data_IF_972641942378
#
_entry.id   IF_972641942378
#
_cell.length_a   1.000
_cell.length_b   1.000
_cell.length_c   1.000
_cell.angle_alpha   90.00
_cell.angle_beta   90.00
_cell.angle_gamma   90.00
#
_symmetry.space_group_name_H-M   'P 1'
#
loop_
_entity.id
_entity.type
_entity.pdbx_description
1 polymer ?
#
# COMPACT_ATOMS: atom_id res chain seq x y z
N UNK A 1 -15.43 -14.87 -1.29
CA UNK A 1 -14.19 -14.31 -1.19
C UNK A 1 -14.05 -14.21 -2.70
N UNK A 2 -13.85 -12.95 -3.33
CA UNK A 2 -13.51 -12.81 -4.69
C UNK A 2 -12.09 -12.40 -5.10
N UNK A 3 -12.12 -12.94 -5.80
CA UNK A 3 -10.05 -13.05 -6.54
C UNK A 3 -9.56 -11.78 -6.34
N UNK A 4 -10.61 -10.21 -6.89
CA UNK A 4 -9.84 -9.04 -6.68
C UNK A 4 -9.85 -8.67 -5.84
N UNK A 5 -10.59 -9.33 -4.23
CA UNK A 5 -9.74 -8.88 -3.16
C UNK A 5 -8.46 -9.27 -2.67
N UNK A 6 -8.03 -10.72 -3.16
CA UNK A 6 -6.77 -11.30 -3.25
C UNK A 6 -6.16 -10.71 -3.31
N UNK A 7 -6.08 -10.37 -4.75
CA UNK A 7 -5.21 -9.22 -5.62
C UNK A 7 -4.78 -7.94 -4.92
N UNK A 8 -5.68 -7.33 -4.66
CA UNK A 8 -5.71 -6.01 -3.87
C UNK A 8 -5.20 -6.11 -2.16
N UNK A 9 -5.40 -7.34 -1.57
CA UNK A 9 -4.56 -7.68 -0.42
C UNK A 9 -2.93 -7.84 -0.57
N UNK A 10 -2.48 -8.87 -1.43
CA UNK A 10 -1.24 -9.34 -2.22
C UNK A 10 -0.72 -7.71 -2.73
N UNK A 11 -0.92 -6.95 -3.57
CA UNK A 11 -0.36 -5.40 -3.39
C UNK A 11 -0.19 -4.82 -2.58
N UNK A 12 -0.87 -4.49 -1.84
CA UNK A 12 -0.76 -3.48 -0.06
C UNK A 12 0.17 -4.30 0.53
N UNK A 13 0.02 -5.69 0.32
CA UNK A 13 0.99 -6.57 1.67
C UNK A 13 2.87 -6.18 0.69
N UNK A 14 2.55 -5.67 -0.34
CA UNK A 14 4.05 -5.59 -0.91
C UNK A 14 4.39 -4.48 -1.20
N UNK A 15 3.58 -3.39 -1.28
CA UNK A 15 3.47 -1.78 -1.09
C UNK A 15 4.07 -1.92 0.47
N UNK A 16 3.66 -2.45 1.66
CA UNK A 16 3.99 -2.24 2.68
C UNK A 16 5.63 -3.15 3.21
N UNK A 17 6.04 -3.74 2.42
CA UNK A 17 7.21 -4.27 2.67
C UNK A 17 8.62 -3.36 1.78
N UNK A 18 8.48 -2.92 1.02
CA UNK A 18 9.09 -1.98 0.05
C UNK A 18 9.01 -0.65 0.96
N UNK A 19 7.81 -0.05 1.31
CA UNK A 19 7.90 1.13 2.26
C UNK A 19 8.74 0.96 3.66
N UNK A 20 8.51 -0.40 4.25
CA UNK A 20 9.31 -0.60 5.48
C UNK A 20 11.00 -0.86 5.03
N UNK A 21 11.17 -1.44 3.54
CA UNK A 21 12.83 -1.37 3.41
C UNK A 21 13.32 -0.22 2.85
N UNK A 22 12.52 1.04 3.08
CA UNK A 22 13.08 2.39 3.02
C UNK A 22 12.81 2.97 1.67
N UNK A 23 12.15 2.35 1.37
CA UNK A 23 11.83 2.59 -0.29
C UNK A 23 11.03 3.87 -0.66
N UNK A 24 10.82 4.80 -1.00
CA UNK A 24 9.64 6.04 -1.74
C UNK A 24 8.66 5.50 -2.06
N UNK A 25 7.55 6.43 -1.38
CA UNK A 25 6.18 5.71 -1.60
C UNK A 25 6.09 5.41 -3.28
N UNK A 26 6.20 5.97 -3.82
CA UNK A 26 6.68 6.77 -5.51
C UNK A 26 6.90 5.15 -6.41
N UNK A 27 8.12 4.82 -6.36
CA UNK A 27 9.05 3.40 -5.92
C UNK A 27 8.43 2.05 -5.90
N UNK A 28 7.93 2.24 -4.23
CA UNK A 28 7.24 1.39 -4.06
C UNK A 28 5.62 0.80 -4.76
N UNK A 29 4.84 1.93 -4.86
CA UNK A 29 3.75 1.75 -5.49
C UNK A 29 3.61 1.29 -6.97
N UNK A 30 4.56 1.87 -7.76
CA UNK A 30 5.37 1.83 -9.15
C UNK A 30 5.75 -0.27 -9.37
N UNK A 31 6.37 -0.29 -8.30
CA UNK A 31 6.42 -2.24 -8.00
C UNK A 31 5.74 -3.02 -7.59
N UNK A 32 4.43 -1.82 -6.80
CA UNK A 32 3.46 -2.80 -6.26
C UNK A 32 2.06 -3.05 -7.51
N UNK A 33 2.62 -2.49 -8.70
CA UNK A 33 1.44 -2.70 -9.46
C UNK A 33 0.33 -1.62 -8.96
N UNK A 34 0.75 -0.70 -8.15
CA UNK A 34 -0.41 0.29 -7.68
C UNK A 34 -0.18 2.06 -8.08
N UNK A 35 -1.19 2.30 -8.24
CA UNK A 35 -1.45 3.60 -8.31
C UNK A 35 -0.60 4.50 -7.13
N UNK A 36 -0.18 5.73 -7.42
CA UNK A 36 0.54 6.44 -6.13
C UNK A 36 -0.99 7.17 -5.24
N UNK A 37 -1.85 7.38 -5.83
CA UNK A 37 -3.18 7.77 -5.12
C UNK A 37 -3.80 6.96 -4.10
N UNK A 38 -3.72 5.44 -4.89
CA UNK A 38 -4.64 4.84 -4.31
C UNK A 38 -3.16 3.98 -2.48
N UNK A 39 -1.82 3.87 -2.87
CA UNK A 39 -0.91 3.59 -1.98
C UNK A 39 -1.21 4.38 -0.82
N UNK A 40 -1.19 6.10 -0.95
CA UNK A 40 -1.79 6.86 -0.33
C UNK A 40 -2.86 6.64 0.38
N UNK A 41 -4.02 6.56 0.00
CA UNK A 41 -5.21 5.37 0.63
C UNK A 41 -4.90 4.83 1.23
N UNK A 42 -3.74 3.85 1.12
CA UNK A 42 -3.68 2.38 1.53
C UNK A 42 -2.98 2.77 2.86
N UNK A 43 -1.85 3.42 2.91
CA UNK A 43 -1.67 4.19 4.38
C UNK A 43 -1.83 5.01 5.03
N UNK A 44 -2.59 5.76 4.80
CA UNK A 44 -3.57 6.40 5.40
C UNK A 44 -4.54 5.72 6.26
N UNK A 45 -3.60 6.10 7.90
CA UNK A 45 -4.27 5.36 8.96
C UNK A 45 -5.70 5.51 8.45
N UNK A 46 -6.64 4.61 8.67
CA UNK A 46 -8.31 4.98 8.40
C UNK A 46 -8.93 5.84 9.24
N UNK A 47 -7.72 5.95 10.70
CA UNK A 47 -8.47 7.08 11.76
C UNK A 47 -6.91 8.16 11.98
N UNK A 48 -7.95 9.19 11.64
CA UNK A 48 -6.62 10.44 11.84
C UNK A 48 -6.35 10.50 13.02
N UNK A 49 -6.34 9.55 14.16
CA UNK A 49 -5.87 9.87 15.56
C UNK A 49 -5.05 8.32 16.11
N UNK A 50 -4.53 7.75 15.12
CA UNK A 50 -3.56 6.81 14.55
C UNK A 50 -2.35 7.24 14.98
N UNK A 51 -1.72 8.03 15.67
CA UNK A 51 -0.45 8.49 16.32
C UNK A 51 0.61 7.25 16.34
N UNK A 52 1.45 7.14 15.44
CA UNK A 52 2.36 5.92 15.62
C UNK A 52 3.72 6.71 15.58
#
# INVERSE_FOLDING_TARGET
MSIINVNIKIKQSVLLRLIKNGESLEDASSKAGLCINLSKTYLKPKNPFAIY
#
